data_IF_346448886631
#
_entry.id   IF_346448886631
#
_cell.length_a   1.000
_cell.length_b   1.000
_cell.length_c   1.000
_cell.angle_alpha   90.00
_cell.angle_beta   90.00
_cell.angle_gamma   90.00
#
_symmetry.space_group_name_H-M   'P 1'
#
loop_
_entity.id
_entity.type
_entity.pdbx_description
1 polymer ?
#
# COMPACT_ATOMS: atom_id res chain seq x y z
N UNK A 1 14.00 -6.85 -9.68
CA UNK A 1 12.81 -6.48 -9.76
C UNK A 1 11.62 -6.85 -8.63
N UNK A 2 11.18 -8.50 -8.57
CA UNK A 2 10.34 -9.14 -7.56
C UNK A 2 10.89 -8.43 -6.10
N UNK A 3 11.58 -8.83 -6.08
CA UNK A 3 12.92 -8.61 -4.62
C UNK A 3 12.15 -7.20 -3.89
N UNK A 4 12.51 -6.46 -4.69
CA UNK A 4 12.05 -4.76 -4.46
C UNK A 4 10.73 -4.58 -3.72
N UNK A 5 9.80 -4.94 -4.71
CA UNK A 5 8.57 -5.18 -4.04
C UNK A 5 8.07 -5.92 -3.14
N UNK A 6 8.52 -7.08 -3.15
CA UNK A 6 8.53 -8.13 -1.51
C UNK A 6 8.94 -7.11 -0.58
N UNK A 7 9.90 -6.45 -0.59
CA UNK A 7 11.38 -6.03 0.46
C UNK A 7 9.72 -4.57 1.06
N UNK A 8 9.35 -4.00 0.20
CA UNK A 8 8.67 -2.44 0.82
C UNK A 8 7.03 -3.41 1.27
N UNK A 9 6.55 -4.61 0.45
CA UNK A 9 5.36 -4.91 1.20
C UNK A 9 5.80 -6.03 2.67
N UNK A 10 6.97 -6.71 3.03
CA UNK A 10 7.34 -7.08 4.12
C UNK A 10 7.56 -5.75 4.96
N UNK A 11 7.87 -4.87 4.24
CA UNK A 11 7.57 -4.03 5.79
C UNK A 11 6.51 -3.00 6.05
N UNK A 12 5.96 -3.10 4.53
CA UNK A 12 4.37 -2.72 5.46
C UNK A 12 3.51 -4.27 6.23
N UNK A 13 4.22 -5.04 6.04
CA UNK A 13 3.69 -6.38 6.77
C UNK A 13 4.56 -6.37 8.91
N UNK A 14 5.39 -5.23 8.52
CA UNK A 14 5.86 -4.89 10.25
C UNK A 14 4.44 -4.14 10.59
N UNK A 15 3.58 -3.56 10.73
CA UNK A 15 2.71 -2.22 10.54
C UNK A 15 1.53 -2.76 10.65
N UNK A 16 1.30 -4.09 10.55
CA UNK A 16 -0.26 -4.69 10.76
C UNK A 16 -0.63 -4.87 12.00
N UNK A 17 -2.10 -3.82 11.80
CA UNK A 17 -2.94 -4.25 12.97
C UNK A 17 -4.12 -5.05 12.35
N UNK A 18 -4.20 -5.71 12.90
CA UNK A 18 -5.52 -6.90 13.23
C UNK A 18 -6.71 -6.92 13.10
N UNK A 19 -7.01 -5.73 14.29
CA UNK A 19 -8.29 -5.31 14.26
C UNK A 19 -8.85 -4.11 13.03
N UNK A 20 -7.63 -3.54 13.06
CA UNK A 20 -7.70 -2.63 11.40
C UNK A 20 -7.67 -3.75 10.23
N UNK A 21 -7.24 -4.98 9.86
CA UNK A 21 -7.37 -5.37 8.90
C UNK A 21 -8.70 -6.28 8.90
N UNK A 22 -9.72 -6.54 10.03
CA UNK A 22 -10.96 -7.06 10.17
C UNK A 22 -11.81 -5.76 9.68
N UNK A 23 -11.52 -4.84 10.08
CA UNK A 23 -12.19 -3.13 10.28
C UNK A 23 -12.31 -2.71 8.68
N UNK A 24 -11.33 -2.64 8.35
CA UNK A 24 -11.11 -1.63 7.02
C UNK A 24 -12.23 -2.36 5.74
N UNK A 25 -12.11 -3.41 6.16
CA UNK A 25 -13.29 -4.59 4.45
C UNK A 25 -14.60 -3.70 4.90
N UNK A 26 -15.23 -3.62 5.91
CA UNK A 26 -16.08 -3.03 5.94
C UNK A 26 -16.65 -1.85 6.39
N UNK A 27 -15.70 -0.96 6.57
CA UNK A 27 -15.36 0.26 6.43
C UNK A 27 -15.44 0.89 4.85
N UNK A 28 -14.41 0.28 3.83
CA UNK A 28 -14.37 0.35 2.60
C UNK A 28 -15.92 -0.42 1.79
N UNK A 29 -16.68 -1.04 2.59
CA UNK A 29 -17.77 -1.73 1.50
C UNK A 29 -17.42 -2.74 0.92
N UNK A 30 -16.51 -4.03 0.89
CA UNK A 30 -15.62 -4.69 0.04
C UNK A 30 -16.61 -5.79 -0.36
N UNK A 31 -17.87 -6.40 0.10
CA UNK A 31 -18.41 -7.00 -0.43
C UNK A 31 -19.16 -7.19 -1.76
N UNK A 32 -19.52 -7.79 -2.23
CA UNK A 32 -20.05 -8.51 -3.09
C UNK A 32 -21.39 -7.35 -3.93
N UNK A 33 -20.98 -6.64 -4.83
CA UNK A 33 -21.91 -5.29 -5.40
C UNK A 33 -21.54 -4.15 -4.61
N UNK A 34 -20.66 -4.08 -3.81
CA UNK A 34 -20.21 -2.76 -3.09
C UNK A 34 -19.14 -1.83 -4.04
N UNK A 35 -18.84 -1.22 -3.56
CA UNK A 35 -17.79 0.46 -4.20
C UNK A 35 -16.55 -0.37 -4.35
N UNK A 36 -16.03 -1.07 -2.86
CA UNK A 36 -14.71 -1.46 -2.97
C UNK A 36 -14.83 -3.30 -2.98
N UNK A 37 -15.62 -3.53 -4.09
CA UNK A 37 -15.63 -5.48 -4.29
C UNK A 37 -14.30 -5.70 -4.73
N UNK A 38 -13.86 -6.83 -3.86
CA UNK A 38 -12.35 -7.57 -4.61
C UNK A 38 -11.77 -6.38 -3.49
N UNK A 39 -11.18 -5.35 -3.30
CA UNK A 39 -9.97 -4.41 -2.30
C UNK A 39 -9.81 -5.55 -1.21
N UNK A 40 -8.60 -5.75 -0.93
CA UNK A 40 -8.14 -6.47 0.29
C UNK A 40 -7.19 -5.77 1.22
N UNK A 41 -6.96 -5.24 2.37
CA UNK A 41 -6.21 -4.79 3.19
C UNK A 41 -5.67 -5.72 4.28
N UNK A 42 -4.62 -5.56 4.43
CA UNK A 42 -3.24 -5.36 5.05
C UNK A 42 -3.63 -5.11 6.84
N UNK A 43 -4.20 -3.81 6.95
CA UNK A 43 -4.65 -3.28 8.14
C UNK A 43 -3.72 -2.39 8.64
N UNK A 44 -2.71 -1.85 7.38
CA UNK A 44 -1.65 -0.73 7.59
C UNK A 44 -2.49 0.72 7.71
N UNK A 45 -2.25 1.25 8.73
CA UNK A 45 -2.92 2.90 8.42
C UNK A 45 -2.17 3.66 8.06
N UNK A 46 -2.80 4.99 6.99
CA UNK A 46 -2.31 5.92 6.43
C UNK A 46 -0.77 6.16 6.31
N UNK A 47 -0.58 6.97 8.38
CA UNK A 47 0.67 7.36 9.15
C UNK A 47 1.60 6.34 8.72
N UNK A 48 1.22 5.41 8.79
CA UNK A 48 2.78 4.00 8.26
C UNK A 48 3.08 3.66 7.10
N UNK A 49 1.75 3.79 6.30
CA UNK A 49 2.10 3.53 4.93
C UNK A 49 2.99 4.85 4.48
N UNK A 50 2.80 6.09 5.02
CA UNK A 50 3.95 7.25 4.67
C UNK A 50 5.18 7.05 5.12
N UNK A 51 5.37 6.78 6.04
CA UNK A 51 6.53 6.52 6.61
C UNK A 51 7.36 5.14 6.06
N UNK A 52 7.11 3.90 4.94
CA UNK A 52 7.77 3.33 4.60
C UNK A 52 7.83 4.02 2.73
N UNK A 53 6.51 4.80 2.48
CA UNK A 53 6.41 5.19 0.79
C UNK A 53 7.82 6.48 1.49
N UNK A 54 8.13 7.11 1.91
CA UNK A 54 8.85 8.03 1.90
C UNK A 54 10.67 7.31 2.42
N UNK A 55 10.67 6.41 3.16
CA UNK A 55 11.66 5.72 2.73
C UNK A 55 11.98 4.92 1.47
N UNK A 56 11.22 4.66 0.90
CA UNK A 56 11.97 3.84 -0.64
C UNK A 56 11.27 4.99 -1.29
N UNK A 57 11.52 6.09 -1.43
CA UNK A 57 10.67 7.40 -2.68
C UNK A 57 11.95 7.35 -3.64
N UNK A 58 12.91 6.72 -3.50
CA UNK A 58 13.73 6.92 -5.25
C UNK A 58 13.91 5.63 -5.41
N UNK A 59 13.35 5.08 -5.58
CA UNK A 59 12.93 3.34 -6.25
C UNK A 59 12.11 4.09 -7.44
N UNK A 60 12.69 2.85 -8.36
CA UNK A 60 11.96 2.99 -9.81
C UNK A 60 10.71 2.93 -10.04
N UNK A 61 10.06 3.65 -11.41
CA UNK A 61 8.95 3.71 -11.86
C UNK A 61 8.81 2.08 -12.07
N UNK A 62 9.32 1.25 -11.91
CA UNK A 62 8.65 -0.28 -12.45
C UNK A 62 8.77 -0.58 -11.62
N UNK A 63 9.24 -0.71 -10.23
CA UNK A 63 8.93 -1.04 -8.46
C UNK A 63 7.65 -0.37 -8.25
N UNK A 64 7.65 1.10 -8.64
CA UNK A 64 6.08 1.51 -8.50
C UNK A 64 5.27 0.72 -8.88
N UNK A 65 5.44 0.93 -10.25
CA UNK A 65 4.12 0.00 -11.38
C UNK A 65 3.86 -1.72 -10.69
N UNK A 66 4.96 -2.46 -10.33
CA UNK A 66 4.53 -3.87 -9.76
C UNK A 66 3.75 -3.40 -8.36
N UNK A 67 4.12 -2.53 -7.27
CA UNK A 67 3.23 -2.60 -6.52
C UNK A 67 1.95 -1.91 -6.30
N UNK A 68 1.69 -1.03 -7.59
CA UNK A 68 0.37 -0.85 -8.19
C UNK A 68 -0.63 -1.76 -8.46
N UNK A 69 0.15 -2.70 -9.39
CA UNK A 69 -0.19 -4.50 -9.22
C UNK A 69 -0.74 -5.16 -8.21
N UNK A 70 -0.57 -4.60 -6.97
CA UNK A 70 -0.79 -5.46 -5.86
C UNK A 70 -2.31 -5.59 -5.11
N UNK A 71 -2.38 -7.04 -5.30
CA UNK A 71 -4.35 -7.12 -4.36
C UNK A 71 -4.10 -6.37 -3.03
N UNK A 72 -3.03 -6.10 -2.42
CA UNK A 72 -3.20 -5.22 -1.75
C UNK A 72 -3.38 -3.40 -1.56
N UNK A 73 -4.39 -2.91 -0.98
CA UNK A 73 -4.71 -1.75 -0.95
C UNK A 73 -3.45 -1.04 -0.18
N UNK A 74 -2.92 -1.22 0.08
CA UNK A 74 -1.74 -0.61 1.63
C UNK A 74 -0.40 -0.54 0.44
N UNK A 75 -0.50 -1.32 -0.33
CA UNK A 75 0.60 -2.01 -1.21
C UNK A 75 0.57 -0.86 -2.38
N UNK A 76 -0.57 -0.65 -2.89
CA UNK A 76 -1.02 0.58 -4.14
C UNK A 76 -0.81 1.86 -3.88
N UNK A 77 -1.18 1.90 -2.19
CA UNK A 77 -1.19 3.54 -1.34
C UNK A 77 0.12 3.73 -1.69
N UNK A 78 0.79 2.83 -1.07
CA UNK A 78 2.36 3.05 -0.74
C UNK A 78 2.85 3.65 -2.14
N UNK A 79 2.84 3.14 -3.11
CA UNK A 79 3.12 3.00 -4.75
C UNK A 79 2.84 5.17 -4.85
N UNK A 80 1.92 4.65 -4.86
CA UNK A 80 0.76 6.75 -4.83
C UNK A 80 1.54 7.69 -3.96
N UNK A 81 2.31 7.32 -2.81
CA UNK A 81 2.40 7.85 -1.75
C UNK A 81 4.55 7.82 -2.05
N UNK A 82 4.68 7.10 -2.30
CA UNK A 82 6.01 7.20 -3.44
C UNK A 82 6.38 7.95 -4.77
N UNK A 83 5.44 7.95 -5.41
CA UNK A 83 5.23 9.12 -6.40
C UNK A 83 5.01 10.59 -6.09
N UNK A 84 4.17 10.82 -4.78
CA UNK A 84 4.17 11.90 -4.41
C UNK A 84 5.13 12.57 -3.81
N UNK A 85 5.69 11.57 -3.08
CA UNK A 85 7.30 12.01 -2.26
C UNK A 85 8.65 12.10 -3.49
N UNK A 86 8.61 12.09 -4.42
CA UNK A 86 9.23 12.50 -5.67
C UNK A 86 9.03 12.99 -6.67
N UNK A 87 7.59 13.28 -6.75
CA UNK A 87 7.16 15.07 -7.35
C UNK A 87 7.53 16.33 -6.50
N UNK A 88 7.42 16.22 -4.85
CA UNK A 88 7.19 17.16 -3.55
C UNK A 88 8.90 17.77 -3.44
N UNK A 89 9.54 17.27 -4.54
CA UNK A 89 11.11 17.53 -4.42
C UNK A 89 11.82 17.52 -6.02
N UNK A 90 10.59 17.84 -7.00
CA UNK A 90 10.94 18.50 -8.12
C UNK A 90 10.87 20.32 -7.70
#
# INVERSE_FOLDING_TARGET
MELKTNEIRQELEKYIDIVKREYLPNFFKTGKGQYGEGDKFLGVIVPDTRLVAKKHKSESFETIGELLQSEWHECRLCALLMMVEQFKKM
#
